data_IF_580533352332
#
_entry.id   IF_580533352332
#
_cell.length_a   1.000
_cell.length_b   1.000
_cell.length_c   1.000
_cell.angle_alpha   90.00
_cell.angle_beta   90.00
_cell.angle_gamma   90.00
#
_symmetry.space_group_name_H-M   'P 1'
#
loop_
_entity.id
_entity.type
_entity.pdbx_description
1 polymer ?
#
# COMPACT_ATOMS: atom_id res chain seq x y z
N UNK A 1 -11.38 -0.85 17.30
CA UNK A 1 -10.65 -1.07 15.84
C UNK A 1 -9.95 0.21 15.44
N UNK A 2 -8.94 0.70 15.50
CA UNK A 2 -8.36 1.50 14.26
C UNK A 2 -8.75 1.81 13.00
N UNK A 3 -8.84 3.12 12.59
CA UNK A 3 -9.34 2.96 10.97
C UNK A 3 -7.67 2.99 9.98
N UNK A 4 -7.36 1.64 8.94
CA UNK A 4 -6.30 1.64 8.69
C UNK A 4 -6.56 2.26 7.35
N UNK A 5 -5.28 2.81 6.60
CA UNK A 5 -5.64 3.61 5.40
C UNK A 5 -4.45 2.78 4.43
N UNK A 6 -4.50 2.03 3.45
CA UNK A 6 -3.93 1.52 3.08
C UNK A 6 -3.19 2.94 1.43
N UNK A 7 -2.35 2.97 1.06
CA UNK A 7 -2.61 4.05 0.22
C UNK A 7 -0.81 3.13 -0.80
N UNK A 8 -1.80 3.00 -2.10
CA UNK A 8 -0.85 2.99 -3.34
C UNK A 8 -0.69 3.69 -4.18
N UNK A 9 1.04 3.61 -4.58
CA UNK A 9 1.31 4.67 -5.44
C UNK A 9 2.30 4.34 -6.75
N UNK A 10 1.71 4.84 -7.49
CA UNK A 10 2.66 4.45 -8.77
C UNK A 10 2.93 5.63 -9.70
N UNK A 11 3.88 5.71 -10.58
CA UNK A 11 3.77 6.77 -11.94
C UNK A 11 2.83 6.92 -12.57
N UNK A 12 2.30 7.69 -13.20
CA UNK A 12 1.29 7.69 -14.37
C UNK A 12 2.01 7.30 -15.91
N UNK A 13 3.38 7.04 -15.89
CA UNK A 13 4.19 6.06 -17.24
C UNK A 13 5.03 4.93 -16.64
N UNK A 14 4.79 3.97 -16.03
CA UNK A 14 5.25 2.86 -15.66
C UNK A 14 5.63 1.88 -16.77
N UNK A 15 6.61 1.57 -16.37
CA UNK A 15 7.45 0.60 -17.27
C UNK A 15 6.68 -0.67 -16.71
N UNK A 16 6.59 -1.64 -17.87
CA UNK A 16 5.51 -2.91 -18.28
C UNK A 16 5.59 -3.81 -16.58
N UNK A 17 6.95 -4.13 -16.51
CA UNK A 17 6.82 -4.55 -15.05
C UNK A 17 6.33 -3.72 -13.86
N UNK A 18 6.28 -2.91 -14.18
CA UNK A 18 5.53 -1.99 -12.59
C UNK A 18 3.74 -2.00 -13.13
N UNK A 19 3.43 -2.22 -13.87
CA UNK A 19 1.85 -1.55 -14.34
C UNK A 19 1.84 -3.45 -13.90
N UNK A 20 2.26 -4.42 -14.27
CA UNK A 20 1.81 -5.80 -14.15
C UNK A 20 2.22 -5.84 -12.54
N UNK A 21 2.53 -5.50 -11.51
CA UNK A 21 2.98 -5.66 -10.03
C UNK A 21 1.70 -4.68 -9.66
N UNK A 22 1.42 -3.49 -10.31
CA UNK A 22 0.54 -2.72 -9.63
C UNK A 22 -1.10 -3.23 -9.85
N UNK A 23 -1.27 -3.55 -10.58
CA UNK A 23 -3.06 -4.46 -11.17
C UNK A 23 -2.50 -5.93 -9.98
N UNK A 24 -1.42 -6.57 -9.77
CA UNK A 24 -1.84 -7.81 -8.98
C UNK A 24 -1.69 -6.91 -7.36
N UNK A 25 -1.16 -6.03 -6.92
CA UNK A 25 -0.95 -5.62 -5.85
C UNK A 25 -2.46 -4.93 -5.55
N UNK A 26 -3.22 -4.18 -6.86
CA UNK A 26 -4.60 -3.30 -6.74
C UNK A 26 -5.85 -4.19 -6.70
N UNK A 27 -5.99 -5.49 -6.88
CA UNK A 27 -6.66 -6.80 -6.98
C UNK A 27 -6.86 -6.84 -5.65
N UNK A 28 -5.45 -7.01 -5.18
CA UNK A 28 -5.02 -7.79 -4.15
C UNK A 28 -6.09 -6.93 -2.58
N UNK A 29 -5.64 -5.92 -3.02
CA UNK A 29 -6.52 -4.76 -2.06
C UNK A 29 -8.02 -4.38 -2.13
N UNK A 30 -8.42 -4.24 -3.20
CA UNK A 30 -10.16 -4.62 -3.48
C UNK A 30 -10.46 -5.71 -3.01
N UNK A 31 -9.56 -6.88 -2.80
CA UNK A 31 -10.13 -7.96 -1.83
C UNK A 31 -10.13 -7.53 -0.23
N UNK A 32 -9.01 -7.14 0.30
CA UNK A 32 -8.98 -6.84 1.46
C UNK A 32 -9.84 -5.69 2.01
N UNK A 33 -10.18 -4.61 1.21
CA UNK A 33 -11.25 -3.84 1.13
C UNK A 33 -12.60 -4.22 1.71
N UNK A 34 -12.96 -5.39 0.91
CA UNK A 34 -14.55 -6.06 0.85
C UNK A 34 -14.27 -6.84 1.93
N UNK A 35 -13.26 -7.45 2.67
CA UNK A 35 -13.71 -7.94 3.98
C UNK A 35 -13.44 -7.48 5.14
N UNK A 36 -12.71 -6.27 5.19
CA UNK A 36 -12.15 -5.33 6.72
C UNK A 36 -12.81 -4.05 6.17
N UNK A 37 -13.86 -3.70 7.16
CA UNK A 37 -14.53 -2.70 6.74
C UNK A 37 -13.91 -1.76 7.50
N UNK A 38 -12.92 -1.61 8.64
CA UNK A 38 -11.85 -0.81 8.84
C UNK A 38 -10.78 0.09 7.96
N UNK A 39 -10.73 -0.45 6.62
CA UNK A 39 -9.60 -0.78 5.39
C UNK A 39 -9.98 0.86 4.63
N UNK A 40 -9.57 1.81 4.60
CA UNK A 40 -9.53 2.59 3.22
C UNK A 40 -8.43 2.20 2.39
N UNK A 41 -8.23 2.24 0.99
CA UNK A 41 -7.60 1.88 -0.17
C UNK A 41 -7.56 3.70 -0.39
N UNK A 42 -6.91 3.86 -0.19
CA UNK A 42 -5.84 5.50 -1.28
C UNK A 42 -5.42 4.90 -2.64
N UNK A 43 -5.48 5.29 -3.81
CA UNK A 43 -4.36 4.88 -4.96
C UNK A 43 -4.17 6.58 -5.45
N UNK A 44 -2.78 6.51 -5.05
CA UNK A 44 -2.22 7.51 -5.74
C UNK A 44 -1.24 7.55 -6.88
N UNK A 45 -1.41 8.61 -8.09
CA UNK A 45 -0.60 8.35 -9.89
C UNK A 45 0.11 9.75 -9.80
N UNK A 46 1.49 9.65 -9.33
CA UNK A 46 2.74 11.17 -9.62
C UNK A 46 3.06 10.91 -10.82
N UNK A 47 2.56 12.15 -11.60
CA UNK A 47 2.81 12.40 -12.84
C UNK A 47 4.68 12.40 -12.94
N UNK A 48 5.05 12.27 -12.25
CA UNK A 48 6.69 13.02 -12.00
C UNK A 48 7.41 11.89 -10.75
N UNK A 49 8.61 11.37 -11.37
CA UNK A 49 9.19 10.98 -9.55
C UNK A 49 9.40 11.44 -8.60
N UNK A 50 9.88 12.90 -8.70
CA UNK A 50 10.00 14.40 -8.18
C UNK A 50 8.90 14.37 -7.19
N UNK A 51 7.56 14.15 -7.47
CA UNK A 51 6.47 13.90 -6.41
C UNK A 51 6.41 12.82 -5.69
N UNK A 52 7.64 12.04 -5.45
CA UNK A 52 7.59 10.90 -4.63
C UNK A 52 7.94 11.93 -3.10
N UNK A 53 8.95 12.81 -3.21
CA UNK A 53 9.08 13.59 -1.73
C UNK A 53 7.76 14.43 -1.28
N UNK A 54 6.70 14.42 -1.97
CA UNK A 54 5.27 15.49 -1.42
C UNK A 54 4.53 13.80 -0.74
N UNK A 55 5.09 12.42 -1.03
CA UNK A 55 3.95 11.75 -0.10
C UNK A 55 4.82 10.95 0.77
N UNK A 56 3.57 11.41 2.23
CA UNK A 56 4.26 11.46 3.51
C UNK A 56 4.09 9.99 3.50
N UNK A 57 5.61 9.55 3.98
CA UNK A 57 5.98 8.12 4.65
C UNK A 57 6.85 7.41 3.42
N UNK A 58 6.96 7.96 2.39
CA UNK A 58 7.18 7.18 1.26
C UNK A 58 8.35 7.55 1.25
N UNK A 59 9.85 6.37 1.69
CA UNK A 59 11.05 6.58 1.80
C UNK A 59 12.12 6.15 0.84
N UNK A 60 11.44 5.59 0.02
CA UNK A 60 12.31 5.18 -1.69
C UNK A 60 11.57 5.43 -2.60
N UNK A 61 11.95 6.09 -3.65
CA UNK A 61 11.85 6.70 -4.58
C UNK A 61 11.58 5.29 -6.15
N UNK A 62 10.72 4.28 -5.44
CA UNK A 62 10.44 2.94 -6.25
C UNK A 62 9.54 2.38 -6.69
N UNK A 63 8.64 2.32 -7.34
CA UNK A 63 6.68 1.89 -7.65
C UNK A 63 6.38 0.97 -8.15
N UNK A 64 5.58 0.06 -8.48
CA UNK A 64 4.28 0.82 -7.11
C UNK A 64 4.81 0.86 -5.91
N UNK A 65 4.64 1.28 -5.16
CA UNK A 65 5.01 1.62 -3.57
C UNK A 65 3.51 1.19 -2.80
N UNK A 66 3.50 0.53 -1.59
CA UNK A 66 2.55 -0.04 -0.70
C UNK A 66 2.57 1.04 0.22
N UNK A 67 2.20 1.91 1.12
CA UNK A 67 2.11 2.16 2.34
C UNK A 67 0.84 2.19 2.99
N UNK A 68 0.87 1.46 4.83
CA UNK A 68 0.12 1.41 5.36
C UNK A 68 0.16 2.53 6.81
N UNK A 69 -0.26 3.38 6.71
CA UNK A 69 -0.45 4.52 8.03
C UNK A 69 0.42 5.21 7.60
N UNK A 70 0.70 5.75 6.86
CA UNK A 70 1.45 6.69 5.74
C UNK A 70 3.05 5.78 6.29
N UNK A 71 3.64 4.48 6.39
CA UNK A 71 4.51 3.88 6.60
C UNK A 71 4.70 2.89 5.37
N UNK A 72 5.83 3.28 4.86
CA UNK A 72 6.26 2.30 3.36
C UNK A 72 6.34 0.98 3.65
N UNK A 73 5.74 0.27 2.77
CA UNK A 73 5.95 -1.66 3.44
C UNK A 73 6.75 -2.48 2.48
N UNK A 74 6.09 -1.83 1.40
CA UNK A 74 7.03 -2.48 0.10
C UNK A 74 6.78 -1.36 -0.96
N UNK A 75 8.04 -1.15 -1.75
CA UNK A 75 8.31 -0.74 -2.27
C UNK A 75 9.08 -1.27 -4.39
N UNK A 76 8.17 -1.21 -4.91
CA UNK A 76 8.85 -2.16 -6.91
C UNK A 76 8.89 -3.79 -6.75
N UNK A 77 7.56 -4.04 -5.54
CA UNK A 77 7.25 -5.25 -5.21
C UNK A 77 6.23 -5.68 -4.41
N UNK A 78 5.77 -7.33 -5.07
CA UNK A 78 4.72 -7.64 -4.16
C UNK A 78 4.21 -7.86 -3.27
N UNK A 79 2.82 -7.10 -2.89
CA UNK A 79 2.61 -7.99 -1.34
C UNK A 79 1.68 -9.05 -1.07
N UNK A 80 1.36 -10.25 -0.27
CA UNK A 80 0.88 -11.58 -0.36
C UNK A 80 -0.39 -10.68 0.32
N UNK A 81 -1.60 -11.21 0.17
CA UNK A 81 -2.97 -11.01 1.11
C UNK A 81 -2.25 -11.50 2.84
N UNK A 82 -1.76 -12.34 2.69
CA UNK A 82 -1.42 -13.12 4.27
C UNK A 82 -0.05 -11.86 4.81
N UNK A 83 0.38 -10.95 4.33
CA UNK A 83 1.37 -9.91 4.73
C UNK A 83 0.23 -8.88 5.25
N UNK A 84 -0.36 -8.61 4.56
CA UNK A 84 -1.44 -7.13 4.09
C UNK A 84 -2.59 -7.88 5.95
N UNK A 85 -2.78 -8.65 5.77
CA UNK A 85 -3.70 -9.62 6.81
C UNK A 85 -3.00 -9.17 8.07
N UNK A 86 -2.03 -9.47 8.20
CA UNK A 86 -0.71 -9.71 9.62
C UNK A 86 -0.71 -8.36 9.93
N UNK A 87 -0.59 -7.43 8.73
CA UNK A 87 -0.23 -5.67 9.21
C UNK A 87 -1.62 -5.36 9.87
N UNK A 88 -2.54 -5.30 8.35
CA UNK A 88 -4.06 -4.89 9.47
C UNK A 88 -4.20 -5.89 10.99
N UNK A 89 -4.17 -6.82 11.68
CA UNK A 89 -4.08 -6.97 12.26
C UNK A 89 -3.07 -6.57 13.58
N UNK A 90 -2.08 -6.29 13.58
CA UNK A 90 -1.42 -5.55 14.60
C UNK A 90 -1.53 -4.09 14.72
N UNK A 91 -1.98 -3.78 13.44
CA UNK A 91 -2.47 -2.17 13.12
C UNK A 91 -3.75 -2.03 13.84
N UNK A 92 -4.80 -2.81 13.76
CA UNK A 92 -6.22 -2.82 13.64
C UNK A 92 -6.40 -3.47 15.47
N UNK A 93 -5.43 -4.16 15.93
CA UNK A 93 -5.98 -4.54 17.08
C UNK A 93 -4.77 -4.22 17.98
N UNK A 94 -5.43 -3.97 19.22
CA UNK A 94 -4.63 -3.53 20.61
C UNK A 94 -3.52 -4.33 20.90
N UNK A 95 -2.59 -3.56 21.24
CA UNK A 95 -1.26 -4.76 22.03
C UNK A 95 -1.85 -6.38 22.60
N UNK A 96 -1.70 -7.14 21.78
CA UNK A 96 -1.48 -8.41 23.02
C UNK A 96 -0.12 -8.50 22.95
N UNK A 97 0.34 -8.08 23.73
CA UNK A 97 1.52 -8.69 25.00
C UNK A 97 1.40 -9.99 25.12
N UNK A 98 2.24 -10.42 25.03
CA UNK A 98 2.54 -11.70 25.70
C UNK A 98 3.89 -11.91 26.06
#
# INVERSE_FOLDING_TARGET
>A
MGKITITLVSLKDPCTACNIIYGLIKETLEKIQKEYSNVEVKLIELDHIKKAAEVEGLEVEKFPAVLINNEQITAGSLITKRQLISIIQMEGGEHVQN
#
